data_IF_594975182020
#
_entry.id   IF_594975182020
#
_cell.length_a   1.000
_cell.length_b   1.000
_cell.length_c   1.000
_cell.angle_alpha   90.00
_cell.angle_beta   90.00
_cell.angle_gamma   90.00
#
_symmetry.space_group_name_H-M   'P 1'
#
loop_
_entity.id
_entity.type
_entity.pdbx_description
1 polymer ?
#
# COMPACT_ATOMS: atom_id res chain seq x y z
N UNK A 1 21.93 24.39 -0.34
CA UNK A 1 21.99 22.90 -0.28
C UNK A 1 22.42 22.75 0.93
N UNK A 2 23.41 22.94 1.81
CA UNK A 2 24.54 22.19 2.90
C UNK A 2 23.30 22.16 3.93
N UNK A 3 23.13 23.46 4.19
CA UNK A 3 22.14 24.04 5.41
C UNK A 3 21.04 23.09 5.78
N UNK A 4 20.29 22.50 4.53
CA UNK A 4 18.97 22.44 4.47
C UNK A 4 18.80 20.44 5.02
N UNK A 5 20.42 20.01 4.11
CA UNK A 5 20.41 18.39 3.79
C UNK A 5 21.26 18.20 5.68
N UNK A 6 22.15 18.83 5.67
CA UNK A 6 23.07 18.48 7.15
C UNK A 6 22.52 19.14 8.54
N UNK A 7 21.42 20.20 8.68
CA UNK A 7 21.10 20.76 10.12
C UNK A 7 19.76 20.68 9.43
N UNK A 8 18.59 20.89 8.69
CA UNK A 8 17.04 21.07 9.19
C UNK A 8 16.67 19.85 8.87
N UNK A 9 17.18 18.49 7.90
CA UNK A 9 16.76 17.51 7.85
C UNK A 9 17.11 16.54 9.31
N UNK A 10 18.50 16.60 9.79
CA UNK A 10 18.92 16.29 11.37
C UNK A 10 17.82 16.27 12.66
N UNK A 11 17.13 17.58 12.07
CA UNK A 11 16.10 18.10 13.62
C UNK A 11 14.59 17.79 12.72
N UNK A 12 14.44 16.97 11.79
CA UNK A 12 13.12 16.43 11.50
C UNK A 12 12.42 15.83 12.73
N UNK A 13 11.16 16.00 12.74
CA UNK A 13 10.32 14.95 13.53
C UNK A 13 10.48 13.36 13.02
N UNK A 14 10.60 12.95 14.32
CA UNK A 14 11.11 11.38 13.76
C UNK A 14 12.72 10.76 13.60
N UNK A 15 13.31 12.30 13.74
CA UNK A 15 14.72 11.60 14.42
C UNK A 15 15.05 11.24 15.20
N UNK A 16 15.89 10.48 15.41
CA UNK A 16 16.58 9.45 17.00
C UNK A 16 17.48 10.47 16.88
N UNK A 17 18.50 10.90 16.25
CA UNK A 17 19.59 12.29 16.83
C UNK A 17 20.47 11.71 15.13
N UNK A 18 21.23 12.54 15.39
CA UNK A 18 22.21 13.19 13.87
C UNK A 18 23.59 13.16 14.65
N UNK A 19 24.78 12.51 13.92
CA UNK A 19 25.56 12.37 14.50
C UNK A 19 26.91 13.49 13.54
N UNK A 20 28.20 14.19 14.03
CA UNK A 20 28.87 14.65 13.18
C UNK A 20 29.93 14.35 13.17
N UNK A 21 30.68 13.66 12.21
CA UNK A 21 31.75 13.17 12.55
C UNK A 21 33.22 14.00 13.04
N UNK A 22 33.26 15.23 13.14
CA UNK A 22 34.14 16.56 13.23
C UNK A 22 33.53 17.93 13.53
N UNK A 23 34.07 18.57 14.54
CA UNK A 23 33.39 19.70 14.87
C UNK A 23 33.33 21.00 13.66
N UNK A 24 34.54 20.29 12.71
CA UNK A 24 34.29 21.25 11.49
C UNK A 24 32.50 20.76 10.87
N UNK A 25 32.64 19.42 10.76
CA UNK A 25 31.10 19.30 10.35
C UNK A 25 30.00 20.05 10.86
N UNK A 26 30.21 20.77 11.88
CA UNK A 26 29.35 21.53 12.99
C UNK A 26 28.89 23.05 11.89
N UNK A 27 29.88 23.14 11.63
CA UNK A 27 30.07 24.98 10.79
C UNK A 27 28.71 24.58 9.42
N UNK A 28 27.75 24.52 9.49
CA UNK A 28 27.16 23.77 8.75
C UNK A 28 26.61 24.97 7.69
N UNK A 29 26.96 24.69 6.14
CA UNK A 29 26.75 25.91 5.35
C UNK A 29 28.02 26.73 4.72
N UNK A 30 27.78 27.52 3.58
CA UNK A 30 28.50 28.19 2.94
C UNK A 30 29.26 27.05 1.54
N UNK A 31 30.34 27.41 1.05
CA UNK A 31 31.13 26.19 -0.22
C UNK A 31 32.20 25.49 0.89
N UNK A 32 31.39 24.47 1.50
CA UNK A 32 31.80 23.94 2.71
C UNK A 32 31.48 22.11 2.79
N UNK A 33 32.16 21.23 2.63
CA UNK A 33 31.78 19.81 2.94
C UNK A 33 31.02 20.00 4.16
N UNK A 34 29.90 19.78 4.47
CA UNK A 34 29.56 19.25 5.70
C UNK A 34 28.92 17.29 5.72
N UNK A 35 29.04 16.70 6.87
CA UNK A 35 29.20 15.71 6.98
C UNK A 35 27.77 15.20 8.18
N UNK A 36 26.93 14.37 7.62
CA UNK A 36 26.04 14.30 9.22
C UNK A 36 25.47 12.74 8.64
N UNK A 37 25.62 12.51 9.78
CA UNK A 37 24.85 10.99 9.89
C UNK A 37 23.19 10.52 10.20
N UNK A 38 21.92 11.10 10.16
CA UNK A 38 20.85 10.83 10.48
C UNK A 38 20.16 9.38 11.10
N UNK A 39 20.36 9.16 12.07
CA UNK A 39 19.51 7.62 12.71
C UNK A 39 18.11 7.74 12.89
N UNK A 40 17.26 7.19 12.40
CA UNK A 40 16.09 7.27 12.10
C UNK A 40 15.26 5.95 12.59
N UNK A 41 14.06 5.99 13.28
CA UNK A 41 13.33 4.14 13.44
C UNK A 41 13.09 3.48 12.03
N UNK A 42 13.57 2.03 12.30
CA UNK A 42 13.66 1.77 11.49
C UNK A 42 11.70 1.22 10.77
N UNK A 43 11.40 1.84 10.20
CA UNK A 43 10.00 1.66 9.57
C UNK A 43 9.83 0.25 8.53
N UNK A 44 8.79 -0.69 8.59
CA UNK A 44 8.79 -1.67 7.71
C UNK A 44 7.40 -1.22 6.62
N UNK A 45 7.39 -1.31 5.37
CA UNK A 45 6.28 -1.35 4.65
C UNK A 45 5.45 -2.17 4.69
N UNK A 46 3.97 -1.87 4.78
CA UNK A 46 2.62 -2.98 4.37
C UNK A 46 2.16 -2.37 3.44
N UNK A 47 1.86 -3.05 2.36
CA UNK A 47 0.87 -2.72 1.15
C UNK A 47 -0.67 -3.96 1.20
N UNK A 48 -1.94 -3.59 1.17
CA UNK A 48 -2.88 -3.72 1.57
C UNK A 48 -3.28 -4.02 0.24
N UNK A 49 -4.27 -4.95 -0.26
CA UNK A 49 -5.28 -4.66 -1.80
C UNK A 49 -6.38 -4.91 -0.88
N UNK A 50 -7.47 -4.18 -1.24
CA UNK A 50 -8.89 -4.18 -1.01
C UNK A 50 -9.45 -4.37 -2.22
N UNK A 51 -10.26 -4.87 -2.42
CA UNK A 51 -11.56 -4.99 -3.36
C UNK A 51 -13.05 -5.38 -3.20
N UNK A 52 -14.37 -5.18 -4.34
CA UNK A 52 -15.54 -5.87 -3.72
C UNK A 52 -15.89 -5.42 -2.52
N UNK A 53 -16.09 -4.26 -2.48
CA UNK A 53 -16.65 -3.70 -1.01
C UNK A 53 -17.72 -3.37 -1.32
N UNK A 54 -17.66 -3.01 -1.92
CA UNK A 54 -19.47 -2.08 -2.70
C UNK A 54 -20.54 -3.51 -3.33
N UNK A 55 -21.41 -2.94 -3.48
CA UNK A 55 -22.59 -2.85 -4.14
C UNK A 55 -23.14 -2.27 -5.18
N UNK A 56 -23.66 -2.09 -6.37
CA UNK A 56 -24.43 -1.57 -7.43
C UNK A 56 -25.49 -0.26 -6.83
N UNK A 57 -25.94 -0.36 -5.70
CA UNK A 57 -26.93 0.55 -5.56
C UNK A 57 -25.67 1.55 -4.33
N UNK A 58 -24.81 0.73 -3.46
CA UNK A 58 -24.06 1.51 -2.11
C UNK A 58 -23.17 1.31 -2.52
N UNK A 59 -22.02 2.39 -1.73
CA UNK A 59 -20.94 2.05 -1.41
C UNK A 59 -19.54 2.41 -2.50
N UNK A 60 -18.33 2.48 -2.18
CA UNK A 60 -17.48 2.28 -3.14
C UNK A 60 -16.09 1.73 -2.56
N UNK A 61 -15.57 1.03 -3.59
CA UNK A 61 -14.26 0.58 -2.37
C UNK A 61 -13.10 1.48 -2.66
N UNK A 62 -13.05 2.55 -3.38
CA UNK A 62 -11.86 3.57 -3.45
C UNK A 62 -12.39 4.17 -1.79
N UNK A 63 -13.90 4.88 -1.58
CA UNK A 63 -14.40 6.01 -0.43
C UNK A 63 -13.49 5.10 1.01
N UNK A 64 -14.14 3.79 1.37
CA UNK A 64 -13.91 2.83 2.12
C UNK A 64 -12.47 2.81 2.32
N UNK A 65 -11.53 2.54 0.99
CA UNK A 65 -10.36 1.88 1.71
C UNK A 65 -9.24 3.68 1.84
N UNK A 66 -9.75 4.91 1.06
CA UNK A 66 -9.19 6.25 1.33
C UNK A 66 -9.72 6.57 2.61
N UNK A 67 -10.87 6.05 3.41
CA UNK A 67 -11.37 6.44 4.63
C UNK A 67 -10.19 5.39 5.80
N UNK A 68 -10.63 4.19 5.80
CA UNK A 68 -9.66 3.38 6.53
C UNK A 68 -7.97 4.07 6.25
N UNK A 69 -7.82 4.23 5.24
CA UNK A 69 -5.98 5.11 5.65
C UNK A 69 -6.12 6.02 6.18
N UNK A 70 -7.23 7.14 6.17
CA UNK A 70 -7.35 8.37 6.71
C UNK A 70 -7.46 8.79 8.41
N UNK A 71 -8.19 7.09 8.62
CA UNK A 71 -8.61 7.00 9.97
C UNK A 71 -7.58 6.39 10.84
N UNK A 72 -6.92 5.68 10.31
CA UNK A 72 -5.38 4.86 11.09
C UNK A 72 -4.74 6.05 11.96
N UNK A 73 -5.30 6.24 13.09
CA UNK A 73 -4.48 7.34 14.11
C UNK A 73 -3.26 6.37 14.99
N UNK A 74 -2.56 5.11 14.43
CA UNK A 74 -1.99 4.04 15.43
C UNK A 74 -0.63 4.79 15.30
N UNK A 75 -0.05 5.28 16.56
CA UNK A 75 1.19 5.70 17.09
C UNK A 75 2.76 4.71 16.46
N UNK A 76 2.89 5.25 15.77
CA UNK A 76 4.45 4.56 14.88
C UNK A 76 3.90 3.45 13.75
N UNK A 77 2.63 4.48 12.95
CA UNK A 77 2.28 3.87 11.93
C UNK A 77 1.90 5.33 10.85
N UNK A 78 2.57 5.61 10.18
CA UNK A 78 2.45 6.11 8.95
C UNK A 78 1.61 5.74 7.30
N UNK A 79 0.46 6.88 7.15
CA UNK A 79 -0.24 6.39 6.12
C UNK A 79 0.55 7.12 5.03
N UNK A 80 1.23 6.01 3.65
CA UNK A 80 1.97 6.71 2.64
C UNK A 80 0.72 7.16 1.64
N UNK A 81 -0.32 6.62 1.50
CA UNK A 81 -1.09 6.91 0.37
C UNK A 81 -1.70 5.55 -0.17
N UNK A 82 -3.21 6.23 -1.09
CA UNK A 82 -3.62 4.56 -1.27
C UNK A 82 -3.53 4.64 -3.02
N UNK A 83 -3.60 3.75 -3.63
CA UNK A 83 -3.21 3.92 -5.44
C UNK A 83 -4.38 3.31 -6.23
N UNK A 84 -5.06 3.85 -6.66
CA UNK A 84 -6.41 3.31 -7.53
C UNK A 84 -5.63 2.28 -8.60
N UNK A 85 -6.60 1.06 -9.12
CA UNK A 85 -5.54 0.27 -9.91
C UNK A 85 -7.02 -0.45 -10.47
N UNK A 86 -6.86 0.23 -12.36
CA UNK A 86 -7.90 -0.38 -13.24
C UNK A 86 -7.74 -1.75 -13.53
N UNK A 87 -8.63 -2.67 -12.95
CA UNK A 87 -8.36 -3.75 -13.36
C UNK A 87 -9.05 -4.08 -14.89
N UNK A 88 -9.54 -5.52 -15.04
CA UNK A 88 -9.86 -6.26 -16.72
C UNK A 88 -11.30 -5.43 -16.62
N UNK A 89 -11.64 -4.31 -17.53
CA UNK A 89 -12.88 -4.19 -17.55
C UNK A 89 -13.88 -4.95 -18.32
N UNK A 90 -13.87 -5.89 -18.88
CA UNK A 90 -14.39 -7.23 -19.09
C UNK A 90 -14.90 -8.20 -18.76
N UNK A 91 -14.48 -7.77 -17.10
CA UNK A 91 -14.75 -8.97 -16.35
C UNK A 91 -16.35 -9.08 -16.27
N UNK A 92 -17.18 -9.96 -15.85
CA UNK A 92 -18.21 -9.91 -15.44
C UNK A 92 -18.66 -9.47 -14.21
N UNK A 93 -19.62 -9.25 -13.52
CA UNK A 93 -20.15 -9.14 -12.19
C UNK A 93 -19.75 -8.06 -11.55
N UNK A 94 -18.82 -7.17 -12.43
CA UNK A 94 -17.94 -6.09 -11.55
C UNK A 94 -18.45 -4.71 -11.28
N UNK A 95 -17.93 -4.11 -10.12
CA UNK A 95 -18.87 -2.99 -10.05
C UNK A 95 -18.79 -2.00 -11.13
N UNK A 96 -19.14 -0.78 -10.86
CA UNK A 96 -19.51 0.31 -11.71
C UNK A 96 -17.77 0.55 -12.79
N UNK A 97 -16.74 0.51 -12.63
CA UNK A 97 -15.50 0.62 -12.54
C UNK A 97 -14.17 -0.31 -12.99
N UNK A 98 -14.99 -1.45 -12.30
CA UNK A 98 -13.61 -2.48 -11.65
C UNK A 98 -12.55 -2.43 -11.35
N UNK A 99 -12.30 -1.16 -10.30
CA UNK A 99 -10.96 -0.55 -9.93
C UNK A 99 -11.01 -1.08 -8.61
N UNK A 100 -9.97 -1.81 -8.17
CA UNK A 100 -8.99 -1.99 -7.00
C UNK A 100 -8.12 -0.61 -6.04
N UNK A 101 -8.08 -1.27 -4.33
CA UNK A 101 -7.84 0.29 -4.15
C UNK A 101 -6.57 -0.83 -3.42
N UNK A 102 -5.37 -0.17 -3.15
CA UNK A 102 -3.78 -0.56 -2.62
C UNK A 102 -3.48 0.59 -1.52
N UNK A 103 -3.89 0.10 -0.51
CA UNK A 103 -3.64 1.47 0.91
C UNK A 103 -1.56 0.79 0.94
N UNK A 104 -0.83 1.48 1.09
CA UNK A 104 0.37 1.49 1.80
C UNK A 104 0.81 2.14 3.16
N UNK A 105 1.40 1.58 3.87
CA UNK A 105 1.66 2.34 5.26
C UNK A 105 3.36 2.06 5.43
N UNK A 106 3.53 3.17 6.24
CA UNK A 106 4.87 2.55 7.02
C UNK A 106 4.65 2.12 8.57
N UNK A 107 5.63 1.30 9.01
CA UNK A 107 4.82 0.44 10.76
C UNK A 107 5.95 0.05 10.99
N UNK A 108 6.11 0.75 12.18
CA UNK A 108 7.10 0.12 13.14
C UNK A 108 7.06 -1.13 13.37
N UNK A 109 8.27 -2.47 13.66
CA UNK A 109 7.90 -3.87 13.46
C UNK A 109 7.34 -4.24 14.59
N UNK A 110 6.65 -3.77 16.04
CA UNK A 110 6.45 -4.19 16.88
C UNK A 110 4.85 -3.49 16.42
N UNK A 111 4.09 -2.81 15.97
CA UNK A 111 2.97 -2.37 15.37
C UNK A 111 2.68 -3.21 14.47
N UNK A 112 2.95 -4.20 13.35
CA UNK A 112 2.10 -4.64 11.86
C UNK A 112 1.25 -5.54 12.56
N UNK A 113 0.94 -6.32 13.53
CA UNK A 113 -0.02 -7.16 13.57
C UNK A 113 -1.55 -6.28 14.37
N UNK A 114 -1.16 -4.70 15.22
CA UNK A 114 -2.01 -3.94 15.47
C UNK A 114 -2.87 -3.38 14.33
N UNK A 115 -1.44 -2.99 13.34
CA UNK A 115 -2.06 -2.66 11.91
C UNK A 115 -3.04 -2.86 11.04
N UNK A 116 -2.28 -4.55 11.30
CA UNK A 116 -3.29 -5.35 10.18
C UNK A 116 -4.48 -6.00 10.77
N UNK A 117 -4.48 -6.15 11.82
CA UNK A 117 -6.12 -6.12 12.53
C UNK A 117 -7.18 -4.25 12.50
N UNK A 118 -6.40 -3.36 12.58
CA UNK A 118 -7.14 -2.17 12.04
C UNK A 118 -7.79 -2.42 10.48
N UNK A 119 -6.70 -2.39 9.73
CA UNK A 119 -7.55 -2.45 8.39
C UNK A 119 -8.51 -3.50 7.96
N UNK A 120 -8.01 -4.91 8.82
CA UNK A 120 -8.99 -6.05 8.30
C UNK A 120 -10.68 -5.46 9.33
N UNK A 121 -10.67 -5.22 10.24
CA UNK A 121 -11.86 -4.64 11.26
C UNK A 121 -12.45 -3.77 10.31
N UNK A 122 -11.42 -2.51 10.25
CA UNK A 122 -12.54 -1.63 9.44
C UNK A 122 -12.79 -1.58 8.28
N UNK A 123 -12.34 -2.40 7.33
CA UNK A 123 -12.70 -2.57 5.77
C UNK A 123 -13.93 -3.30 6.12
N UNK A 124 -13.84 -4.63 7.21
CA UNK A 124 -15.26 -5.71 7.21
C UNK A 124 -16.12 -4.73 7.85
N UNK A 125 -16.37 -3.86 9.03
CA UNK A 125 -17.28 -3.14 9.88
C UNK A 125 -18.31 -2.77 8.48
N UNK A 126 -17.16 -1.53 7.67
CA UNK A 126 -18.04 -0.69 6.83
C UNK A 126 -18.23 -1.38 5.78
N UNK A 127 -17.73 -2.70 4.76
CA UNK A 127 -18.51 -3.22 3.76
C UNK A 127 -19.89 -3.41 3.75
N UNK A 128 -20.25 -3.41 2.66
CA UNK A 128 -22.05 -3.40 2.41
C UNK A 128 -22.08 -4.72 1.33
N UNK A 129 -20.58 -5.21 0.95
CA UNK A 129 -20.96 -6.50 0.65
C UNK A 129 -20.07 -7.93 1.25
N UNK A 130 -20.53 -9.21 0.78
CA UNK A 130 -20.56 -10.02 1.06
C UNK A 130 -18.96 -10.74 0.48
N UNK A 131 -18.82 -10.48 -0.85
CA UNK A 131 -17.60 -10.62 -1.41
C UNK A 131 -16.24 -10.39 -1.66
N UNK A 132 -16.14 -8.89 -0.01
CA UNK A 132 -15.00 -8.49 0.24
C UNK A 132 -13.75 -9.19 0.10
N UNK A 133 -12.94 -8.64 -0.58
CA UNK A 133 -11.06 -9.20 -0.79
C UNK A 133 -10.37 -8.01 0.23
N UNK A 134 -9.60 -9.03 1.02
CA UNK A 134 -8.18 -7.80 1.77
C UNK A 134 -7.08 -8.83 1.78
N UNK A 135 -6.17 -8.43 1.65
CA UNK A 135 -4.88 -9.15 1.42
C UNK A 135 -3.76 -8.33 1.48
N UNK A 136 -2.12 -8.35 2.08
CA UNK A 136 -1.64 -7.61 2.49
C UNK A 136 -0.06 -7.70 2.32
N UNK A 137 0.87 -7.27 1.72
CA UNK A 137 2.21 -8.22 1.45
C UNK A 137 3.25 -6.77 2.22
N UNK A 138 3.93 -7.36 2.91
CA UNK A 138 5.37 -6.29 3.89
C UNK A 138 6.73 -6.70 3.06
N UNK A 139 7.21 -5.69 2.90
CA UNK A 139 8.04 -5.18 2.09
C UNK A 139 8.03 -3.92 0.68
N UNK A 140 9.36 -3.54 0.31
CA UNK A 140 9.19 -2.36 -0.49
C UNK A 140 8.92 -3.50 -2.32
N UNK A 141 9.48 -4.20 -2.08
CA UNK A 141 9.63 -4.93 -3.47
C UNK A 141 7.93 -5.61 -3.90
N UNK A 142 7.50 -5.61 -5.08
CA UNK A 142 6.62 -6.30 -5.15
C UNK A 142 7.05 -8.04 -5.81
N UNK A 143 6.52 -8.89 -5.66
CA UNK A 143 7.07 -9.95 -6.02
C UNK A 143 6.64 -10.26 -7.67
N UNK A 144 7.44 -11.14 -8.34
CA UNK A 144 7.33 -11.24 -9.92
C UNK A 144 5.76 -12.30 -9.75
N UNK A 145 4.97 -11.81 -10.73
CA UNK A 145 3.76 -12.68 -10.98
C UNK A 145 3.26 -12.46 -12.14
N UNK A 146 3.01 -13.69 -13.08
CA UNK A 146 2.30 -13.15 -14.03
C UNK A 146 0.54 -12.85 -13.91
N UNK A 147 0.10 -13.06 -12.73
CA UNK A 147 -1.06 -12.34 -12.18
C UNK A 147 -1.45 -11.02 -12.25
N UNK A 148 -0.05 -10.14 -12.45
CA UNK A 148 0.28 -9.19 -12.41
C UNK A 148 -0.82 -8.13 -13.62
N UNK A 149 -0.16 -8.76 -14.71
CA UNK A 149 -0.27 -8.41 -16.33
C UNK A 149 -1.78 -9.28 -16.66
N UNK A 150 -1.91 -10.45 -16.33
CA UNK A 150 -3.26 -11.21 -16.32
C UNK A 150 -4.45 -10.28 -16.11
N UNK A 151 -4.44 -9.77 -14.32
CA UNK A 151 -5.64 -9.91 -13.75
C UNK A 151 -6.25 -8.05 -14.74
N UNK A 152 -5.66 -7.63 -15.44
CA UNK A 152 -6.09 -6.33 -16.28
C UNK A 152 -6.17 -6.97 -17.80
N UNK A 153 -5.75 -8.29 -18.20
CA UNK A 153 -6.57 -9.03 -19.70
C UNK A 153 -7.22 -9.94 -19.81
N UNK A 154 -6.92 -10.82 -18.41
CA UNK A 154 -7.95 -11.94 -18.43
C UNK A 154 -8.94 -12.01 -17.21
N UNK A 155 -9.68 -13.12 -17.67
CA UNK A 155 -10.76 -13.44 -16.59
C UNK A 155 -10.03 -14.49 -15.77
N UNK A 156 -10.13 -14.13 -14.71
CA UNK A 156 -9.24 -14.99 -13.05
C UNK A 156 -10.09 -15.60 -12.44
N UNK A 157 -10.00 -16.43 -11.48
CA UNK A 157 -10.79 -17.26 -10.48
C UNK A 157 -10.00 -16.83 -9.25
N UNK A 158 -11.08 -17.36 -8.14
CA UNK A 158 -10.86 -16.42 -6.91
C UNK A 158 -9.88 -17.80 -6.49
N UNK A 159 -9.78 -19.48 -7.32
CA UNK A 159 -8.53 -20.77 -6.94
C UNK A 159 -7.73 -20.22 -7.20
N UNK A 160 -7.51 -19.81 -8.45
CA UNK A 160 -5.85 -19.09 -8.99
C UNK A 160 -5.61 -17.72 -8.10
N UNK A 161 -6.60 -16.95 -7.67
CA UNK A 161 -6.00 -15.62 -7.03
C UNK A 161 -5.07 -16.37 -5.58
N UNK A 162 -5.72 -17.29 -5.16
CA UNK A 162 -5.56 -17.77 -3.96
C UNK A 162 -4.21 -18.81 -4.04
N UNK A 163 -4.20 -19.56 -5.11
CA UNK A 163 -2.80 -20.30 -5.37
C UNK A 163 -1.71 -19.21 -5.22
N UNK A 164 -2.12 -18.33 -6.39
CA UNK A 164 -0.77 -17.75 -7.19
C UNK A 164 -0.62 -16.64 -5.52
N UNK A 165 -0.82 -15.82 -4.64
CA UNK A 165 -0.69 -15.53 -3.19
C UNK A 165 -0.07 -15.89 -2.56
N UNK A 166 -0.76 -17.52 -2.31
CA UNK A 166 0.71 -18.14 -1.55
C UNK A 166 2.00 -18.79 -2.17
N UNK A 167 1.94 -18.66 -3.22
CA UNK A 167 3.30 -18.92 -4.22
C UNK A 167 3.94 -17.50 -3.90
N UNK A 168 3.20 -16.54 -3.59
CA UNK A 168 4.29 -15.36 -3.69
C UNK A 168 4.84 -14.98 -2.60
N UNK A 169 3.91 -15.13 -1.71
CA UNK A 169 3.53 -14.57 0.20
C UNK A 169 2.93 -13.68 0.54
N UNK A 170 1.87 -13.19 -0.90
CA UNK A 170 0.76 -12.51 -0.05
C UNK A 170 -0.28 -13.46 0.75
N UNK A 171 -0.79 -12.64 1.78
CA UNK A 171 -1.54 -13.01 3.01
C UNK A 171 -2.69 -12.61 2.66
N UNK A 172 -4.26 -12.91 2.68
CA UNK A 172 -5.49 -12.59 2.77
C UNK A 172 -5.73 -12.81 4.10
N UNK A 173 -6.78 -11.82 4.53
CA UNK A 173 -6.62 -11.72 5.59
C UNK A 173 -8.66 -11.31 5.58
N UNK A 174 -9.10 -11.38 4.40
CA UNK A 174 -10.64 -11.38 4.72
C UNK A 174 -11.36 -12.50 5.05
N UNK A 175 -12.68 -12.38 5.59
CA UNK A 175 -13.18 -13.24 6.54
C UNK A 175 -14.42 -13.95 5.12
N UNK A 176 -14.44 -13.08 3.89
CA UNK A 176 -15.70 -13.36 3.23
C UNK A 176 -14.98 -14.76 2.30
N UNK A 177 -13.71 -14.67 1.87
CA UNK A 177 -12.96 -15.74 0.95
C UNK A 177 -13.44 -16.15 -0.25
N UNK A 178 -13.77 -15.25 -0.85
CA UNK A 178 -14.68 -14.64 -1.86
C UNK A 178 -14.16 -13.96 -3.31
N UNK A 179 -15.10 -13.21 -4.13
CA UNK A 179 -14.71 -12.86 -5.38
C UNK A 179 -13.48 -11.92 -5.23
N UNK A 180 -13.74 -11.29 -4.44
CA UNK A 180 -12.88 -9.64 -4.29
C UNK A 180 -11.60 -10.27 -3.95
N UNK A 181 -10.87 -11.43 -3.38
CA UNK A 181 -9.47 -11.74 -3.88
C UNK A 181 -8.98 -11.69 -4.68
N UNK A 182 -9.51 -11.83 -6.42
CA UNK A 182 -9.56 -11.66 -7.24
C UNK A 182 -8.24 -10.14 -7.57
N UNK A 183 -9.75 -8.85 -7.69
CA UNK A 183 -9.02 -7.91 -7.21
C UNK A 183 -8.06 -7.26 -6.40
N UNK A 184 -8.06 -7.45 -4.99
CA UNK A 184 -7.32 -7.55 -3.89
C UNK A 184 -6.07 -8.01 -4.70
N UNK A 185 -5.89 -9.17 -4.86
CA UNK A 185 -4.37 -9.23 -5.25
C UNK A 185 -3.96 -8.72 -6.17
N UNK A 186 -4.81 -8.50 -7.30
CA UNK A 186 -4.64 -7.31 -8.59
C UNK A 186 -3.95 -5.86 -7.99
N UNK A 187 -4.77 -5.54 -7.01
CA UNK A 187 -4.40 -3.91 -7.07
C UNK A 187 -3.22 -3.86 -5.94
N UNK A 188 -3.16 -5.43 -5.18
CA UNK A 188 -1.58 -5.03 -4.63
C UNK A 188 -0.62 -4.91 -5.51
N UNK A 189 -0.46 -6.17 -6.44
CA UNK A 189 0.50 -5.82 -6.81
C UNK A 189 0.90 -4.86 -7.84
N UNK A 190 0.05 -4.13 -8.36
CA UNK A 190 -0.04 -2.92 -9.04
C UNK A 190 0.40 -1.50 -8.21
N UNK A 191 0.52 -1.64 -6.71
CA UNK A 191 0.58 -0.74 -5.94
C UNK A 191 1.70 0.11 -6.23
N UNK A 192 2.42 -0.12 -6.80
CA UNK A 192 3.82 0.80 -6.56
C UNK A 192 4.42 1.21 -8.24
N UNK A 193 2.85 0.74 -9.30
CA UNK A 193 3.47 1.58 -10.54
C UNK A 193 2.73 2.63 -11.08
N UNK A 194 2.66 3.09 -10.30
CA UNK A 194 2.33 4.94 -10.85
C UNK A 194 1.35 4.74 -11.31
N UNK A 195 1.78 5.45 -12.74
CA UNK A 195 -0.03 5.78 -13.79
C UNK A 195 -0.37 4.73 -14.24
N UNK A 196 0.39 3.60 -14.65
CA UNK A 196 -0.24 2.42 -15.30
C UNK A 196 -0.89 1.63 -14.43
N UNK A 197 -0.86 1.81 -13.22
CA UNK A 197 -1.74 1.39 -12.51
C UNK A 197 -3.13 1.64 -12.29
N UNK A 198 -3.33 2.95 -12.57
CA UNK A 198 -4.68 3.77 -13.28
C UNK A 198 -4.93 3.06 -14.66
N UNK A 199 -4.30 2.83 -15.45
CA UNK A 199 -4.55 2.95 -16.91
C UNK A 199 -4.85 1.08 -17.38
N UNK A 200 -5.88 1.28 -18.43
CA UNK A 200 -5.56 -0.15 -19.15
C UNK A 200 -4.51 -0.51 -19.25
N UNK A 201 -4.34 -1.74 -19.56
CA UNK A 201 -2.80 -2.50 -19.77
C UNK A 201 -2.55 -2.38 -21.25
N UNK A 202 -1.42 -1.67 -21.47
CA UNK A 202 -1.04 -1.52 -23.01
C UNK A 202 -1.60 -0.43 -23.59
N UNK A 203 -2.07 0.62 -22.83
CA UNK A 203 -2.64 2.25 -22.93
C UNK A 203 -1.18 2.73 -22.44
N UNK A 204 -1.04 3.60 -23.73
CA UNK A 204 0.29 4.60 -23.24
C UNK A 204 -0.23 5.97 -22.44
N UNK A 205 0.21 6.63 -21.32
CA UNK A 205 0.05 7.30 -20.54
C UNK A 205 0.61 9.09 -21.29
#
# INVERSE_FOLDING_TARGET
AGVGVAACLAQAPGVIRAEYKSEEDLNVGGARICRSTVVLPKYEKITFGIDDTDVKEEGATWVLALQCGEACKIEGVEFLGMRLVQLNPKAPNKTTNCTGSALSFAVLPEKKEELISFVKTFIEEHSVSPETGICYLEGLVMPESPYKKQIKTELLTAEYANAEAERIGVTFIDSANAKGRIGSLGALLWANDGVEAAGLFGEEA
#
